data_IF_228205992379
#
_entry.id   IF_228205992379
#
_cell.length_a   1.000
_cell.length_b   1.000
_cell.length_c   1.000
_cell.angle_alpha   90.00
_cell.angle_beta   90.00
_cell.angle_gamma   90.00
#
_symmetry.space_group_name_H-M   'P 1'
#
loop_
_entity.id
_entity.type
_entity.pdbx_description
1 polymer ?
#
# COMPACT_ATOMS: atom_id res chain seq x y z
N UNK A 1 18.34 16.67 -10.98
CA UNK A 1 17.68 17.10 -9.93
C UNK A 1 17.01 18.65 -9.73
N UNK A 2 15.53 18.63 -10.02
CA UNK A 2 15.10 19.81 -10.24
C UNK A 2 13.75 19.71 -9.48
N UNK A 3 13.08 20.74 -8.82
CA UNK A 3 11.77 21.12 -8.60
C UNK A 3 11.00 21.96 -8.99
N UNK A 4 9.29 21.77 -9.09
CA UNK A 4 8.82 23.06 -9.37
C UNK A 4 7.88 23.01 -7.75
N UNK A 5 7.62 24.27 -7.76
CA UNK A 5 7.12 24.27 -6.50
C UNK A 5 5.42 23.35 -6.28
N UNK A 6 4.82 23.53 -7.77
CA UNK A 6 3.23 23.33 -7.86
C UNK A 6 3.28 21.22 -8.32
N UNK A 7 4.58 20.99 -8.23
CA UNK A 7 4.62 19.34 -8.43
C UNK A 7 4.96 18.80 -6.63
N UNK A 8 4.32 17.65 -7.05
CA UNK A 8 4.69 16.76 -5.77
C UNK A 8 6.08 16.33 -6.15
N UNK A 9 7.31 16.19 -4.97
CA UNK A 9 8.30 15.52 -5.45
C UNK A 9 8.12 14.21 -4.99
N UNK A 10 7.10 13.85 -4.01
CA UNK A 10 6.90 12.81 -3.34
C UNK A 10 6.19 11.64 -4.41
N UNK A 11 4.86 12.27 -4.87
CA UNK A 11 4.24 11.71 -6.11
C UNK A 11 5.60 11.05 -7.40
N UNK A 12 6.42 12.07 -7.70
CA UNK A 12 7.29 11.77 -8.30
C UNK A 12 8.60 10.50 -8.13
N UNK A 13 8.66 10.80 -6.84
CA UNK A 13 9.12 9.78 -6.36
C UNK A 13 8.99 8.29 -5.79
N UNK A 14 7.44 8.58 -5.80
CA UNK A 14 6.87 6.90 -5.71
C UNK A 14 6.62 6.07 -6.64
N UNK A 15 6.25 7.21 -7.94
CA UNK A 15 6.25 6.73 -9.76
C UNK A 15 7.78 6.13 -9.91
N UNK A 16 8.42 7.55 -9.77
CA UNK A 16 10.31 6.41 -10.23
C UNK A 16 10.24 5.74 -9.28
N UNK A 17 10.10 4.93 -8.21
CA UNK A 17 10.97 4.30 -7.57
C UNK A 17 9.87 2.71 -8.09
N UNK A 18 8.49 2.86 -8.00
CA UNK A 18 7.96 1.83 -8.70
C UNK A 18 8.63 1.37 -9.88
N UNK A 19 8.53 2.55 -10.70
CA UNK A 19 9.05 2.10 -12.24
C UNK A 19 10.66 1.57 -12.18
N UNK A 20 11.50 2.35 -11.24
CA UNK A 20 12.94 1.75 -10.87
C UNK A 20 12.80 -0.17 -11.34
N UNK A 21 11.85 -0.49 -9.64
CA UNK A 21 11.87 -1.49 -9.43
C UNK A 21 10.98 -2.56 -10.50
N UNK A 22 10.09 -1.85 -11.20
CA UNK A 22 9.60 -2.97 -12.71
C UNK A 22 10.30 -2.77 -13.62
N UNK A 23 11.31 -2.00 -13.80
CA UNK A 23 12.10 -2.11 -15.23
C UNK A 23 13.72 -2.84 -14.48
N UNK A 24 14.00 -3.08 -13.47
CA UNK A 24 15.05 -4.15 -12.87
C UNK A 24 14.62 -5.31 -12.89
N UNK A 25 15.27 -6.40 -12.57
CA UNK A 25 15.23 -7.88 -12.56
C UNK A 25 15.07 -8.13 -11.31
N UNK A 26 14.37 -7.64 -10.56
CA UNK A 26 14.25 -7.67 -9.06
C UNK A 26 12.34 -8.14 -9.46
N UNK A 27 12.41 -9.53 -8.35
CA UNK A 27 10.60 -9.75 -8.89
C UNK A 27 9.79 -8.80 -7.97
N UNK A 28 9.09 -8.37 -8.46
CA UNK A 28 8.34 -7.05 -7.87
C UNK A 28 6.64 -7.41 -8.59
N UNK A 29 5.81 -7.89 -7.06
CA UNK A 29 4.15 -8.07 -7.47
C UNK A 29 3.55 -6.15 -8.15
N UNK A 30 4.26 -5.03 -8.63
CA UNK A 30 3.95 -3.96 -8.98
C UNK A 30 3.25 -4.06 -10.79
N UNK A 31 3.05 -2.83 -11.23
CA UNK A 31 3.52 -1.60 -10.68
C UNK A 31 2.50 -0.86 -9.49
N UNK A 32 2.94 -0.10 -8.49
CA UNK A 32 2.16 0.89 -8.27
C UNK A 32 2.59 2.58 -8.62
N UNK A 33 1.44 3.27 -8.53
CA UNK A 33 1.51 4.33 -8.28
C UNK A 33 0.54 5.00 -7.50
N UNK A 34 0.67 6.51 -7.38
CA UNK A 34 -0.32 7.06 -6.18
C UNK A 34 -0.20 8.58 -6.90
N UNK A 35 -1.19 9.16 -6.43
CA UNK A 35 -1.78 10.84 -6.66
C UNK A 35 -2.03 11.33 -5.26
N UNK A 36 -2.16 12.54 -5.19
CA UNK A 36 -3.15 13.72 -4.40
C UNK A 36 -4.05 14.01 -5.20
N UNK A 37 -5.31 13.70 -4.28
CA UNK A 37 -6.70 14.15 -4.47
C UNK A 37 -7.25 15.00 -3.73
N UNK A 38 -7.37 16.07 -4.34
CA UNK A 38 -7.69 17.39 -3.55
C UNK A 38 -9.56 17.59 -3.65
N UNK A 39 -10.64 18.91 -3.18
CA UNK A 39 -11.56 18.95 -3.74
C UNK A 39 -11.81 20.70 -3.22
N UNK A 40 -11.71 21.06 -4.34
CA UNK A 40 -12.07 22.87 -4.66
C UNK A 40 -13.54 22.67 -5.17
N UNK A 41 -14.07 23.60 -4.18
CA UNK A 41 -15.97 24.21 -5.00
C UNK A 41 -16.53 23.06 -5.56
N UNK A 42 -16.52 21.71 -4.31
CA UNK A 42 -16.85 20.63 -4.35
C UNK A 42 -16.73 19.69 -5.62
N UNK A 43 -15.16 20.01 -6.52
CA UNK A 43 -14.86 18.83 -7.68
C UNK A 43 -13.78 18.93 -7.33
N UNK A 44 -13.52 17.14 -7.18
CA UNK A 44 -12.31 16.83 -7.54
C UNK A 44 -11.19 17.21 -8.39
N UNK A 45 -9.71 17.07 -7.42
CA UNK A 45 -8.96 17.25 -8.67
C UNK A 45 -7.46 16.40 -8.34
N UNK A 46 -6.89 16.14 -9.27
CA UNK A 46 -5.99 15.43 -8.94
C UNK A 46 -4.32 16.00 -8.97
N UNK A 47 -3.47 15.65 -8.63
CA UNK A 47 -2.30 16.26 -8.22
C UNK A 47 -2.59 18.00 -7.84
N UNK A 48 -3.59 18.32 -7.34
CA UNK A 48 -4.06 19.59 -6.98
C UNK A 48 -2.60 21.06 -7.07
N UNK A 49 -2.22 21.89 -7.74
CA UNK A 49 -0.78 23.11 -7.39
C UNK A 49 -1.21 23.29 -5.80
N UNK A 50 -0.02 23.99 -5.38
CA UNK A 50 -0.22 24.40 -3.86
C UNK A 50 -1.45 25.28 -3.72
N UNK A 51 -1.71 26.34 -4.46
CA UNK A 51 -2.67 27.21 -4.27
C UNK A 51 -4.42 26.39 -4.40
N UNK A 52 -4.48 25.18 -5.13
CA UNK A 52 -5.64 24.62 -5.44
C UNK A 52 -6.02 23.77 -3.87
N UNK A 53 -4.74 23.32 -3.12
CA UNK A 53 -4.35 22.33 -2.22
C UNK A 53 -4.83 23.44 -0.53
N UNK A 54 -4.20 24.58 -0.79
CA UNK A 54 -5.24 25.31 -0.11
C UNK A 54 -6.05 26.19 -0.08
N UNK A 55 -7.39 25.64 -0.96
CA UNK A 55 -8.47 25.89 -0.84
C UNK A 55 -9.09 24.50 -1.28
N UNK A 56 -8.36 23.23 -0.73
CA UNK A 56 -9.17 22.09 -0.67
C UNK A 56 -9.53 21.49 0.68
N UNK A 57 -11.01 21.37 0.32
CA UNK A 57 -11.19 20.47 1.52
C UNK A 57 -11.04 18.88 1.92
N UNK A 58 -10.08 18.63 1.38
CA UNK A 58 -9.67 17.32 1.07
C UNK A 58 -8.40 17.20 0.65
N UNK A 59 -7.32 16.70 1.18
CA UNK A 59 -5.99 16.87 1.31
C UNK A 59 -5.82 15.04 1.35
N UNK A 60 -6.12 14.03 -0.16
CA UNK A 60 -6.12 12.81 -0.25
C UNK A 60 -4.69 12.31 -0.55
N UNK A 61 -3.78 11.59 -0.21
CA UNK A 61 -3.34 10.51 -0.75
C UNK A 61 -3.29 9.50 -1.10
N UNK A 62 -3.89 8.35 -2.05
CA UNK A 62 -4.13 7.48 -2.67
C UNK A 62 -3.04 6.45 -3.52
N UNK A 63 -2.74 5.15 -3.30
CA UNK A 63 -1.58 4.89 -3.74
C UNK A 63 -2.09 3.33 -4.00
N UNK A 64 -1.99 2.44 -4.83
CA UNK A 64 -2.23 1.01 -5.13
C UNK A 64 -1.84 0.62 -6.62
N UNK A 65 -1.74 -0.53 -6.61
CA UNK A 65 -1.95 -1.53 -7.91
C UNK A 65 -3.10 -1.23 -8.92
N UNK A 66 -2.87 -2.19 -10.19
CA UNK A 66 -4.16 -1.67 -11.37
C UNK A 66 -5.59 -2.38 -10.56
N UNK A 67 -5.22 -3.16 -9.50
CA UNK A 67 -6.50 -3.79 -8.82
C UNK A 67 -6.77 -3.63 -7.87
N UNK A 68 -6.26 -3.37 -6.84
CA UNK A 68 -6.31 -2.81 -5.45
C UNK A 68 -5.72 -1.48 -4.91
N UNK A 69 -6.30 -0.74 -3.81
CA UNK A 69 -5.77 0.26 -2.88
C UNK A 69 -4.96 -0.01 -2.10
N UNK A 70 -3.48 -0.38 -1.66
CA UNK A 70 -2.92 -0.53 -1.03
C UNK A 70 -2.12 0.60 -0.04
N UNK A 71 -2.54 1.84 -0.26
CA UNK A 71 -2.18 2.77 0.92
C UNK A 71 -3.30 4.05 0.94
N UNK A 72 -3.83 4.71 1.74
CA UNK A 72 -4.21 5.99 2.12
C UNK A 72 -3.80 6.64 3.35
N UNK A 73 -3.45 7.87 2.90
CA UNK A 73 -2.95 9.11 3.74
C UNK A 73 -4.29 10.73 3.49
N UNK A 74 -5.07 11.00 4.64
CA UNK A 74 -5.78 12.19 4.14
C UNK A 74 -6.41 13.16 5.46
N UNK A 75 -5.96 13.93 5.27
CA UNK A 75 -6.56 15.26 5.88
C UNK A 75 -8.00 15.41 5.02
N UNK A 76 -9.32 16.14 5.74
CA UNK A 76 -10.00 16.38 5.48
C UNK A 76 -10.90 17.86 6.08
N UNK A 77 -11.65 18.68 5.93
CA UNK A 77 -12.27 19.16 6.68
C UNK A 77 -13.92 18.81 6.85
N UNK A 78 -14.16 17.72 7.49
CA UNK A 78 -15.30 17.21 7.93
C UNK A 78 -16.22 16.68 7.29
N UNK A 79 -15.62 16.18 6.00
CA UNK A 79 -16.69 15.98 4.67
C UNK A 79 -17.40 14.48 4.76
N UNK A 80 -18.70 14.41 4.48
CA UNK A 80 -19.30 12.85 4.58
C UNK A 80 -18.30 11.77 4.10
N UNK A 81 -18.59 10.48 4.54
CA UNK A 81 -17.55 9.76 4.58
C UNK A 81 -17.89 8.75 2.58
N UNK A 82 -18.86 9.14 2.26
CA UNK A 82 -19.55 9.09 0.80
C UNK A 82 -18.77 9.86 0.00
N UNK A 83 -18.69 10.81 0.57
CA UNK A 83 -17.50 11.86 -0.25
C UNK A 83 -16.13 11.72 -0.43
N UNK A 84 -15.56 11.06 0.61
CA UNK A 84 -13.85 10.65 0.83
C UNK A 84 -14.21 8.99 0.14
N UNK A 85 -14.93 8.24 0.28
CA UNK A 85 -14.62 7.35 -1.22
C UNK A 85 -14.92 7.39 -2.07
N UNK A 86 -15.94 8.68 -2.59
CA UNK A 86 -15.75 9.21 -4.14
C UNK A 86 -14.42 9.34 -4.51
N UNK A 87 -13.52 9.70 -3.37
CA UNK A 87 -12.25 10.69 -4.07
C UNK A 87 -10.93 9.39 -3.96
N UNK A 88 -11.55 8.56 -3.02
CA UNK A 88 -10.55 7.66 -3.45
C UNK A 88 -10.26 6.70 -4.30
N UNK A 89 -12.13 6.21 -4.73
CA UNK A 89 -11.96 5.80 -5.98
C UNK A 89 -11.90 6.55 -7.64
N UNK A 90 -11.50 8.26 -7.77
CA UNK A 90 -11.11 9.03 -8.18
C UNK A 90 -9.72 8.81 -8.22
N UNK A 91 -9.08 8.74 -7.22
CA UNK A 91 -7.61 8.44 -7.57
C UNK A 91 -7.00 7.47 -7.65
N UNK A 92 -7.74 6.01 -7.51
CA UNK A 92 -8.07 5.01 -8.02
C UNK A 92 -7.72 4.83 -9.93
N UNK A 93 -9.11 5.65 -10.34
CA UNK A 93 -9.18 5.94 -11.95
C UNK A 93 -7.64 6.06 -11.79
N UNK A 94 -7.29 7.08 -11.63
CA UNK A 94 -6.37 8.25 -12.72
C UNK A 94 -4.71 7.01 -12.01
N UNK A 95 -4.98 6.06 -11.25
CA UNK A 95 -3.29 5.21 -10.79
C UNK A 95 -3.32 4.31 -12.15
N UNK A 96 -4.62 3.76 -12.18
CA UNK A 96 -4.14 2.57 -12.77
C UNK A 96 -4.02 3.43 -14.69
N UNK A 97 -4.75 4.53 -14.82
CA UNK A 97 -3.70 5.63 -15.90
C UNK A 97 -2.40 5.49 -15.60
N UNK A 98 -1.94 6.10 -14.60
CA UNK A 98 0.10 6.36 -14.54
C UNK A 98 0.65 4.76 -14.36
N UNK A 99 0.06 3.44 -14.27
CA UNK A 99 0.12 2.09 -14.04
C UNK A 99 -0.03 1.70 -15.61
N UNK A 100 -0.85 1.68 -16.31
CA UNK A 100 -0.73 1.22 -18.13
C UNK A 100 0.55 2.00 -18.58
N UNK A 101 0.79 3.28 -18.11
CA UNK A 101 1.95 3.71 -18.91
C UNK A 101 3.39 3.55 -18.21
N UNK A 102 3.03 2.71 -16.67
CA UNK A 102 4.64 2.56 -16.73
C UNK A 102 4.26 0.92 -17.05
N UNK A 103 3.83 0.10 -17.34
CA UNK A 103 4.11 -0.77 -18.18
C UNK A 103 4.16 -0.86 -19.87
N UNK A 104 4.05 0.17 -20.52
CA UNK A 104 4.56 0.85 -21.60
C UNK A 104 5.99 0.40 -21.65
N UNK A 105 6.46 1.45 -20.61
CA UNK A 105 8.22 1.89 -20.63
C UNK A 105 8.86 0.87 -19.99
N UNK A 106 7.93 -0.25 -19.38
CA UNK A 106 8.73 -1.76 -18.93
C UNK A 106 8.62 -2.92 -20.00
N UNK A 107 7.28 -2.95 -20.84
CA UNK A 107 7.51 -3.27 -22.05
C UNK A 107 8.87 -3.42 -23.04
N UNK A 108 9.20 -1.58 -22.93
CA UNK A 108 10.16 -1.67 -24.02
C UNK A 108 11.46 -1.59 -23.42
N UNK A 109 11.73 -1.41 -22.46
CA UNK A 109 13.19 -1.90 -21.35
C UNK A 109 13.33 -2.09 -20.35
N UNK A 110 12.32 -3.07 -20.19
CA UNK A 110 12.28 -3.88 -18.97
C UNK A 110 13.18 -5.36 -18.89
N UNK A 111 13.78 -5.07 -17.70
CA UNK A 111 14.87 -7.08 -17.92
C UNK A 111 13.99 -8.05 -17.10
N UNK A 112 14.30 -9.13 -18.20
CA UNK A 112 14.09 -10.29 -17.09
C UNK A 112 13.89 -10.56 -15.38
N UNK A 113 12.63 -10.99 -15.05
CA UNK A 113 12.65 -11.21 -13.57
C UNK A 113 13.60 -12.23 -13.74
N UNK A 114 14.47 -11.98 -12.76
CA UNK A 114 14.78 -13.07 -11.60
C UNK A 114 14.30 -14.48 -10.77
N UNK A 115 14.44 -15.52 -11.32
CA UNK A 115 13.84 -16.47 -10.20
C UNK A 115 14.13 -16.62 -8.90
N UNK A 116 12.93 -16.83 -7.77
CA UNK A 116 13.80 -16.72 -6.52
C UNK A 116 12.90 -17.82 -6.62
N UNK A 117 13.79 -19.40 -5.73
CA UNK A 117 13.45 -20.16 -4.80
C UNK A 117 12.54 -19.84 -3.70
N UNK A 118 11.61 -19.60 -3.42
CA UNK A 118 11.15 -19.21 -1.91
C UNK A 118 10.96 -20.12 -0.82
N UNK A 119 11.32 -20.33 0.20
CA UNK A 119 11.37 -20.98 1.22
C UNK A 119 10.09 -21.54 1.30
N UNK A 120 10.16 -22.81 1.31
CA UNK A 120 8.47 -23.41 1.88
C UNK A 120 8.95 -24.09 2.64
N UNK A 121 7.98 -23.88 3.76
CA UNK A 121 8.17 -24.81 4.80
C UNK A 121 7.95 -26.01 4.93
N UNK A 122 8.79 -26.95 5.44
CA UNK A 122 7.95 -28.40 5.69
C UNK A 122 7.05 -29.03 6.21
N UNK A 123 5.92 -29.41 5.31
CA UNK A 123 4.71 -29.24 6.15
C UNK A 123 4.04 -30.36 7.06
N UNK A 124 4.89 -31.42 7.23
CA UNK A 124 4.56 -32.22 8.52
C UNK A 124 5.22 -31.62 9.84
N UNK A 125 6.57 -30.94 9.67
CA UNK A 125 6.62 -29.77 10.49
C UNK A 125 5.62 -28.67 10.96
N UNK A 126 5.12 -28.08 10.26
CA UNK A 126 4.03 -27.47 10.44
C UNK A 126 2.79 -27.84 10.90
N UNK A 127 2.16 -29.30 10.16
CA UNK A 127 1.35 -30.04 11.08
C UNK A 127 1.82 -30.43 12.62
N UNK A 128 2.62 -30.83 12.82
CA UNK A 128 2.78 -31.52 14.25
C UNK A 128 3.25 -30.35 15.00
N UNK A 129 3.96 -28.97 14.61
CA UNK A 129 3.70 -27.91 15.43
C UNK A 129 2.05 -26.77 15.67
N UNK A 130 1.70 -27.34 15.00
CA UNK A 130 0.05 -26.74 14.80
C UNK A 130 -0.78 -27.80 15.87
N UNK A 131 -0.64 -29.03 15.34
CA UNK A 131 -1.40 -29.95 16.77
C UNK A 131 -0.42 -29.89 17.96
N UNK A 132 0.33 -29.44 18.12
CA UNK A 132 0.88 -29.20 19.34
C UNK A 132 0.72 -28.32 20.31
N UNK A 133 0.55 -27.19 19.69
CA UNK A 133 0.78 -25.52 19.67
C UNK A 133 -1.12 -24.85 19.76
N UNK A 134 -1.52 -24.95 18.75
CA UNK A 134 -3.09 -24.32 18.18
C UNK A 134 -3.55 -24.19 19.28
N UNK A 135 -4.57 -24.80 19.79
CA UNK A 135 -5.33 -25.25 21.09
C UNK A 135 -4.82 -24.46 22.43
N UNK A 136 -3.62 -24.65 22.11
CA UNK A 136 -2.93 -23.42 23.67
C UNK A 136 -2.54 -21.68 23.18
N UNK A 137 -2.41 -21.74 22.01
CA UNK A 137 -2.21 -20.72 21.50
C UNK A 137 -3.66 -19.93 21.34
N UNK A 138 -4.54 -20.78 20.89
CA UNK A 138 -5.74 -19.70 20.82
C UNK A 138 -6.47 -19.17 21.80
N UNK A 139 -6.08 -20.03 23.44
CA UNK A 139 -6.48 -19.62 24.81
C UNK A 139 -5.85 -18.49 24.83
N UNK A 140 -4.40 -18.71 24.64
CA UNK A 140 -3.12 -17.43 25.31
C UNK A 140 -3.97 -16.04 24.43
N UNK A 141 -3.98 -16.38 22.91
CA UNK A 141 -4.50 -15.09 22.42
C UNK A 141 -5.82 -14.07 22.60
N UNK A 142 -7.02 -15.29 23.52
CA UNK A 142 -7.72 -14.86 23.93
C UNK A 142 -7.89 -13.93 25.29
N UNK A 143 -6.37 -13.90 25.43
CA UNK A 143 -5.94 -13.19 27.29
C UNK A 143 -6.37 -11.28 26.80
N UNK A 144 -6.88 -10.47 27.60
CA UNK A 144 -7.21 -9.02 27.50
C UNK A 144 -6.49 -8.52 27.70
N UNK A 145 -6.05 -9.04 28.93
CA UNK A 145 -4.52 -7.86 29.18
C UNK A 145 -3.32 -8.32 28.49
N UNK A 146 -2.82 -7.28 28.41
CA UNK A 146 -1.60 -7.16 27.55
C UNK A 146 -0.67 -7.79 27.67
N UNK A 147 -0.06 -7.77 28.87
CA UNK A 147 1.20 -8.53 29.52
C UNK A 147 0.64 -9.82 29.85
N UNK A 148 -0.26 -9.93 30.39
CA UNK A 148 -0.32 -11.61 30.56
C UNK A 148 -1.10 -12.31 29.50
N UNK A 149 -1.57 -11.66 28.09
CA UNK A 149 -1.55 -12.72 27.12
C UNK A 149 -0.27 -12.92 26.16
N UNK A 150 0.53 -11.87 26.62
CA UNK A 150 2.86 -11.97 25.75
C UNK A 150 3.13 -13.20 27.06
N UNK A 151 2.89 -13.42 28.55
CA UNK A 151 3.63 -14.42 29.21
C UNK A 151 2.13 -15.29 28.99
N UNK A 152 1.12 -15.65 28.29
CA UNK A 152 0.62 -16.93 28.14
C UNK A 152 1.17 -17.28 26.61
N UNK A 153 1.19 -16.40 25.64
CA UNK A 153 2.10 -16.80 24.35
C UNK A 153 3.47 -17.30 24.90
N UNK A 154 4.07 -16.73 25.24
CA UNK A 154 5.65 -17.21 25.29
C UNK A 154 5.60 -18.74 26.40
N UNK A 155 4.63 -19.01 27.13
CA UNK A 155 4.50 -20.16 27.55
C UNK A 155 3.96 -21.19 27.00
N UNK A 156 3.37 -20.92 26.26
CA UNK A 156 3.10 -22.27 25.16
C UNK A 156 4.34 -22.17 23.78
N UNK A 157 5.31 -21.12 23.41
CA UNK A 157 5.98 -21.10 23.00
C UNK A 157 7.38 -21.77 23.03
N UNK A 158 7.65 -21.82 24.85
CA UNK A 158 8.10 -22.33 25.46
C UNK A 158 8.37 -24.11 25.91
N UNK A 159 7.09 -24.79 25.30
CA UNK A 159 6.57 -25.99 25.54
C UNK A 159 6.83 -27.11 24.10
N UNK A 160 6.91 -25.65 22.96
CA UNK A 160 7.68 -26.06 21.40
C UNK A 160 9.32 -26.24 21.62
#
# INVERSE_FOLDING_TARGET
>A
MSVDQDCSSEMAAMFGSSLALCVSDIPFEGPIAGVTVGRVDGKLIINPNVEQLEQSDINLVVAGTKDAINMVEAGADEVPEETMLEAIMYGHQEIKRLIEFQEEIVKAVGKEKIDIPLYEVDQTLADEVKALAEADLLKAIQVHEKHAREDAISAVKKKL
#
